data_IF_632668206739
#
_entry.id   IF_632668206739
#
_cell.length_a   1.000
_cell.length_b   1.000
_cell.length_c   1.000
_cell.angle_alpha   90.00
_cell.angle_beta   90.00
_cell.angle_gamma   90.00
#
_symmetry.space_group_name_H-M   'P 1'
#
loop_
_entity.id
_entity.type
_entity.pdbx_description
1 polymer ?
#
# COMPACT_ATOMS: atom_id res chain seq x y z
N UNK A 1 -44.57 18.00 -0.25
CA UNK A 1 -43.37 17.52 0.31
C UNK A 1 -41.99 16.95 -0.78
N UNK A 2 -41.15 17.56 -0.16
CA UNK A 2 -40.01 17.17 -0.71
C UNK A 2 -39.33 17.56 -2.06
N UNK A 3 -38.96 18.92 -2.27
CA UNK A 3 -38.16 19.16 -3.40
C UNK A 3 -36.96 18.75 -3.27
N UNK A 4 -36.23 17.63 -4.39
CA UNK A 4 -34.80 17.36 -3.88
C UNK A 4 -33.88 17.79 -5.05
N UNK A 5 -33.35 18.76 -5.03
CA UNK A 5 -32.48 19.67 -5.89
C UNK A 5 -31.66 18.40 -6.30
N UNK A 6 -31.34 17.67 -7.16
CA UNK A 6 -30.48 16.49 -7.66
C UNK A 6 -29.65 17.35 -8.59
N UNK A 7 -28.69 17.76 -7.80
CA UNK A 7 -27.54 18.90 -8.33
C UNK A 7 -26.59 17.71 -9.05
N UNK A 8 -27.15 17.10 -10.23
CA UNK A 8 -26.07 16.04 -10.81
C UNK A 8 -24.75 16.75 -11.08
N UNK A 9 -24.09 15.75 -10.78
CA UNK A 9 -22.76 16.15 -10.78
C UNK A 9 -22.25 15.86 -12.62
N UNK A 10 -22.33 17.07 -13.21
CA UNK A 10 -21.49 17.13 -14.24
C UNK A 10 -20.46 17.05 -14.68
N UNK A 11 -20.08 15.79 -14.46
CA UNK A 11 -18.07 15.61 -14.61
C UNK A 11 -18.37 15.74 -16.13
N UNK A 12 -17.89 16.97 -16.77
CA UNK A 12 -17.45 17.63 -17.83
C UNK A 12 -15.90 17.11 -17.99
N UNK A 13 -15.45 15.56 -18.44
CA UNK A 13 -14.14 15.37 -18.72
C UNK A 13 -14.07 16.58 -20.43
N UNK A 14 -13.42 16.83 -19.88
CA UNK A 14 -12.60 17.37 -21.48
C UNK A 14 -11.77 16.28 -22.37
N UNK A 15 -12.58 15.55 -23.02
CA UNK A 15 -11.84 14.79 -24.05
C UNK A 15 -11.13 14.76 -24.41
N UNK A 16 -10.21 14.22 -24.93
CA UNK A 16 -8.85 14.66 -25.92
C UNK A 16 -9.36 14.52 -26.83
N UNK A 17 -9.15 15.52 -28.15
CA UNK A 17 -9.58 15.40 -29.54
C UNK A 17 -9.05 14.42 -30.59
N UNK A 18 -10.03 13.62 -30.98
CA UNK A 18 -9.76 12.69 -31.63
C UNK A 18 -10.07 13.36 -33.00
N UNK A 19 -8.87 13.08 -33.86
CA UNK A 19 -9.02 13.25 -35.37
C UNK A 19 -9.74 14.93 -35.70
N UNK A 20 -9.81 15.98 -34.67
CA UNK A 20 -10.14 17.43 -34.71
C UNK A 20 -11.56 17.74 -34.94
N UNK A 21 -12.40 16.51 -34.89
CA UNK A 21 -13.97 16.70 -34.89
C UNK A 21 -14.37 16.72 -33.52
N UNK A 22 -15.40 17.89 -33.09
CA UNK A 22 -15.87 18.05 -32.03
C UNK A 22 -17.16 17.64 -32.21
N UNK A 23 -17.28 16.35 -30.87
CA UNK A 23 -18.41 15.09 -31.36
C UNK A 23 -19.38 15.75 -30.25
N UNK A 24 -20.37 16.23 -31.06
CA UNK A 24 -22.02 16.42 -30.94
C UNK A 24 -22.68 15.49 -29.89
N UNK A 25 -22.47 15.76 -29.04
CA UNK A 25 -22.77 14.72 -27.60
C UNK A 25 -23.97 15.50 -27.30
N UNK A 26 -24.93 15.45 -27.62
CA UNK A 26 -26.33 15.61 -27.20
C UNK A 26 -26.63 15.21 -25.68
N UNK A 27 -26.92 16.39 -24.68
CA UNK A 27 -27.14 16.02 -23.15
C UNK A 27 -28.13 14.58 -23.11
N UNK A 28 -26.99 13.62 -21.97
CA UNK A 28 -27.71 12.64 -21.08
C UNK A 28 -29.26 12.57 -20.68
N UNK A 29 -30.18 12.26 -21.93
CA UNK A 29 -31.36 11.58 -21.40
C UNK A 29 -31.68 10.36 -20.75
N UNK A 30 -32.43 9.65 -19.86
CA UNK A 30 -32.85 8.72 -19.20
C UNK A 30 -34.06 8.46 -20.22
N UNK A 31 -33.99 7.33 -20.79
CA UNK A 31 -34.97 6.59 -21.40
C UNK A 31 -34.69 5.64 -23.05
N UNK A 32 -33.17 5.66 -23.46
CA UNK A 32 -32.96 5.29 -24.61
C UNK A 32 -32.04 3.65 -24.95
N UNK A 33 -32.72 2.53 -24.28
CA UNK A 33 -32.08 1.40 -25.81
C UNK A 33 -30.76 1.00 -25.58
N UNK A 34 -29.90 1.61 -24.95
CA UNK A 34 -28.69 0.95 -25.03
C UNK A 34 -27.62 1.16 -23.95
N UNK A 35 -28.33 0.53 -22.73
CA UNK A 35 -27.60 0.75 -21.62
C UNK A 35 -25.92 0.87 -21.57
N UNK A 36 -25.25 -0.13 -22.31
CA UNK A 36 -23.45 -0.62 -22.46
C UNK A 36 -22.84 0.29 -23.33
N UNK A 37 -23.52 1.23 -24.24
CA UNK A 37 -22.78 2.25 -24.99
C UNK A 37 -22.77 3.75 -24.03
N UNK A 38 -24.01 3.60 -23.04
CA UNK A 38 -23.85 4.77 -22.28
C UNK A 38 -23.37 4.29 -20.85
N UNK A 39 -23.24 3.36 -20.32
CA UNK A 39 -21.74 2.56 -19.69
C UNK A 39 -20.56 3.30 -19.71
N UNK A 40 -20.07 3.16 -21.24
CA UNK A 40 -18.86 2.97 -21.80
C UNK A 40 -18.75 4.31 -22.62
N UNK A 41 -19.09 5.15 -22.73
CA UNK A 41 -19.14 6.50 -22.60
C UNK A 41 -18.87 7.50 -21.30
N UNK A 42 -19.48 6.99 -19.92
CA UNK A 42 -19.59 7.58 -18.91
C UNK A 42 -18.27 6.93 -17.59
N UNK A 43 -17.85 6.05 -18.17
CA UNK A 43 -16.58 5.32 -17.52
C UNK A 43 -15.40 6.00 -17.58
N UNK A 44 -14.83 6.12 -16.62
CA UNK A 44 -13.10 6.50 -17.10
C UNK A 44 -11.91 5.52 -17.37
N UNK A 45 -12.86 4.32 -17.71
CA UNK A 45 -11.76 3.30 -18.41
C UNK A 45 -11.52 3.31 -20.01
N UNK A 46 -10.56 3.88 -20.23
CA UNK A 46 -10.15 4.23 -21.68
C UNK A 46 -10.27 3.01 -23.00
N UNK A 47 -9.95 1.88 -22.23
CA UNK A 47 -10.51 1.14 -23.12
C UNK A 47 -12.07 0.40 -23.59
N UNK A 48 -12.26 0.32 -22.30
CA UNK A 48 -14.09 0.32 -22.71
C UNK A 48 -15.12 1.26 -23.29
N UNK A 49 -14.41 2.90 -23.92
CA UNK A 49 -15.13 3.34 -24.81
C UNK A 49 -14.98 3.09 -26.33
N UNK A 50 -13.77 1.98 -26.24
CA UNK A 50 -14.04 1.40 -28.03
C UNK A 50 -15.41 0.16 -27.75
N UNK A 51 -15.16 -0.81 -27.07
CA UNK A 51 -16.40 -1.34 -26.88
C UNK A 51 -17.79 -1.16 -27.41
N UNK A 52 -18.11 -0.22 -27.42
CA UNK A 52 -19.31 0.60 -27.22
C UNK A 52 -19.37 1.34 -28.26
N UNK A 53 -18.68 1.76 -29.39
CA UNK A 53 -18.92 2.49 -30.64
C UNK A 53 -19.76 1.36 -31.78
N UNK A 54 -20.50 2.14 -32.20
CA UNK A 54 -21.59 1.19 -33.15
C UNK A 54 -21.18 1.19 -33.94
N UNK A 55 -20.06 1.28 -35.21
CA UNK A 55 -19.67 1.35 -36.54
C UNK A 55 -17.78 0.73 -36.75
N UNK A 56 -17.79 0.06 -35.56
CA UNK A 56 -16.13 -0.52 -35.80
C UNK A 56 -16.57 -2.10 -35.77
N UNK A 57 -15.26 -2.74 -36.65
CA UNK A 57 -15.44 -3.78 -36.76
C UNK A 57 -15.21 -4.76 -35.76
N UNK A 58 -16.00 -6.12 -35.92
CA UNK A 58 -15.91 -6.91 -34.55
C UNK A 58 -14.50 -7.60 -34.38
N UNK A 59 -13.53 -7.85 -35.19
CA UNK A 59 -11.99 -8.20 -35.11
C UNK A 59 -11.82 -7.12 -34.18
N UNK A 60 -11.70 -5.79 -34.52
CA UNK A 60 -11.45 -4.80 -33.65
C UNK A 60 -11.81 -4.97 -31.95
N UNK A 61 -13.25 -4.78 -31.99
CA UNK A 61 -13.66 -5.04 -30.65
C UNK A 61 -13.00 -6.44 -29.83
N UNK A 62 -12.65 -7.51 -30.22
CA UNK A 62 -12.32 -8.69 -30.02
C UNK A 62 -10.49 -8.07 -29.50
N UNK A 63 -10.23 -7.56 -30.32
CA UNK A 63 -8.54 -7.14 -29.84
C UNK A 63 -8.87 -6.31 -28.51
N UNK A 64 -9.70 -5.26 -28.39
CA UNK A 64 -9.45 -4.61 -27.69
C UNK A 64 -10.14 -4.96 -25.96
N UNK A 65 -11.40 -6.03 -25.94
CA UNK A 65 -11.06 -6.90 -25.03
C UNK A 65 -10.08 -7.36 -24.73
N UNK A 66 -9.41 -8.06 -25.37
CA UNK A 66 -8.34 -9.02 -24.75
C UNK A 66 -7.45 -8.09 -24.47
N UNK A 67 -7.02 -6.61 -24.79
CA UNK A 67 -6.17 -6.09 -24.46
C UNK A 67 -6.52 -5.57 -22.88
N UNK A 68 -8.05 -5.00 -23.18
CA UNK A 68 -8.70 -4.96 -21.73
C UNK A 68 -8.02 -6.04 -20.63
N UNK A 69 -8.49 -7.27 -21.00
CA UNK A 69 -8.82 -8.78 -19.59
C UNK A 69 -7.02 -9.18 -19.79
N UNK A 70 -5.92 -8.36 -20.16
CA UNK A 70 -4.68 -8.89 -20.01
C UNK A 70 -3.83 -7.40 -18.95
N UNK A 71 -4.29 -6.06 -19.20
CA UNK A 71 -4.33 -5.04 -18.24
C UNK A 71 -4.98 -5.40 -17.25
N UNK A 72 -6.25 -5.94 -16.63
CA UNK A 72 -6.57 -6.48 -15.73
C UNK A 72 -5.92 -7.79 -15.07
N UNK A 73 -5.48 -8.53 -15.83
CA UNK A 73 -4.64 -9.50 -15.23
C UNK A 73 -3.12 -9.29 -14.82
N UNK A 74 -2.42 -8.42 -15.28
CA UNK A 74 -1.41 -7.79 -15.10
C UNK A 74 -1.23 -6.63 -14.15
N UNK A 75 -2.62 -6.33 -13.73
CA UNK A 75 -2.69 -5.28 -13.11
C UNK A 75 -3.00 -6.46 -11.45
N UNK A 76 -3.70 -7.23 -11.57
CA UNK A 76 -4.20 -8.46 -10.42
C UNK A 76 -2.66 -8.99 -10.24
N UNK A 77 -1.75 -9.30 -10.80
CA UNK A 77 -0.62 -10.00 -10.88
C UNK A 77 0.12 -9.07 -10.19
N UNK A 78 0.69 -7.98 -10.45
CA UNK A 78 1.03 -6.67 -9.90
C UNK A 78 0.93 -6.74 -8.19
N UNK A 79 -0.46 -6.44 -8.22
CA UNK A 79 -1.06 -6.13 -7.01
C UNK A 79 -0.79 -7.61 -5.63
N UNK A 80 -0.80 -8.63 -6.46
CA UNK A 80 -0.87 -10.17 -5.69
C UNK A 80 1.20 -9.86 -5.12
N UNK A 81 1.50 -9.28 -5.82
CA UNK A 81 2.83 -9.64 -5.72
C UNK A 81 3.45 -8.30 -5.06
N UNK A 82 3.17 -7.23 -4.78
CA UNK A 82 2.99 -6.42 -3.75
C UNK A 82 2.80 -6.62 -2.67
N UNK A 83 1.26 -7.19 -2.32
CA UNK A 83 0.99 -7.46 -0.99
C UNK A 83 1.52 -8.85 -0.73
N UNK A 84 2.02 -10.00 -1.26
CA UNK A 84 3.08 -10.67 -0.96
C UNK A 84 4.04 -9.97 0.02
N UNK A 85 5.00 -8.92 -1.15
CA UNK A 85 5.79 -8.48 -0.74
C UNK A 85 5.60 -7.20 0.67
N UNK A 86 4.46 -7.03 0.95
CA UNK A 86 4.20 -6.68 2.38
C UNK A 86 3.64 -7.23 3.41
N UNK A 87 3.22 -8.27 3.03
CA UNK A 87 3.22 -9.54 3.89
C UNK A 87 4.51 -10.25 4.45
N UNK A 88 5.17 -10.62 3.54
CA UNK A 88 6.74 -10.96 3.58
C UNK A 88 7.48 -9.95 4.23
N UNK A 89 6.89 -8.59 3.67
CA UNK A 89 8.20 -7.16 4.25
C UNK A 89 7.89 -6.96 5.46
N UNK A 90 8.96 -7.40 6.30
CA UNK A 90 10.31 -7.51 7.57
C UNK A 90 9.85 -6.08 7.40
N UNK A 91 9.58 -5.47 9.05
CA UNK A 91 9.67 -4.10 9.06
C UNK A 91 10.97 -3.61 8.84
N UNK A 92 11.51 -2.76 7.63
CA UNK A 92 12.83 -2.20 7.63
C UNK A 92 13.31 -0.98 8.53
N UNK A 93 13.69 -2.06 9.34
CA UNK A 93 14.41 -0.64 10.63
C UNK A 93 15.49 -0.41 9.95
N UNK A 94 15.27 1.54 9.57
CA UNK A 94 16.37 2.14 8.87
C UNK A 94 17.45 2.69 10.25
N UNK A 95 18.23 2.05 10.66
CA UNK A 95 18.88 2.51 11.44
C UNK A 95 19.77 3.57 11.20
N UNK A 96 18.85 5.20 11.15
CA UNK A 96 19.78 6.15 10.86
C UNK A 96 20.55 6.55 11.91
N UNK A 97 21.88 5.81 11.87
CA UNK A 97 23.13 6.42 12.44
C UNK A 97 23.13 8.21 12.31
N UNK A 98 22.63 8.78 13.52
CA UNK A 98 22.62 10.18 13.44
C UNK A 98 23.78 10.45 14.01
N UNK A 99 24.56 10.30 13.42
CA UNK A 99 25.95 11.42 12.98
C UNK A 99 25.66 13.12 13.06
N UNK A 100 24.61 13.58 12.55
CA UNK A 100 23.68 14.80 12.61
C UNK A 100 23.39 14.80 13.35
N UNK A 101 22.98 14.42 14.72
CA UNK A 101 21.74 15.04 15.40
C UNK A 101 23.07 14.88 16.65
N UNK A 102 24.14 14.74 16.74
CA UNK A 102 24.92 14.99 17.82
C UNK A 102 25.11 16.41 18.16
N UNK A 103 24.53 17.48 17.54
CA UNK A 103 25.18 18.96 17.46
C UNK A 103 23.46 19.81 18.19
N UNK A 104 22.40 18.59 18.12
CA UNK A 104 21.32 19.29 18.90
C UNK A 104 20.29 18.62 20.10
N UNK A 105 20.99 17.42 20.74
CA UNK A 105 21.37 16.31 21.35
C UNK A 105 22.22 17.14 22.98
N UNK A 106 21.19 18.34 23.67
CA UNK A 106 22.11 18.67 24.97
C UNK A 106 21.29 18.03 25.61
N UNK A 107 20.54 17.14 25.45
CA UNK A 107 19.31 17.18 26.76
C UNK A 107 19.05 15.65 27.01
N UNK A 108 20.41 14.01 26.67
CA UNK A 108 20.46 12.87 26.97
C UNK A 108 20.30 12.83 27.97
N UNK A 109 19.20 11.89 29.26
CA UNK A 109 19.97 12.48 30.28
C UNK A 109 21.38 10.83 30.60
N UNK A 110 21.95 12.14 31.63
CA UNK A 110 23.09 10.61 31.69
C UNK A 110 22.65 8.91 32.06
N UNK A 111 22.91 7.84 31.55
CA UNK A 111 22.53 6.78 31.88
C UNK A 111 22.45 6.80 33.63
N UNK A 112 21.73 5.44 34.14
CA UNK A 112 21.79 5.32 35.35
C UNK A 112 22.97 4.20 35.43
N UNK A 113 24.12 4.49 36.56
CA UNK A 113 25.14 3.42 36.60
C UNK A 113 24.68 2.79 37.61
N UNK A 114 24.79 1.39 37.53
CA UNK A 114 24.32 0.39 39.06
C UNK A 114 25.67 -0.14 39.32
N UNK A 115 26.35 -0.09 40.28
CA UNK A 115 27.79 -0.56 40.61
C UNK A 115 27.46 -1.82 41.38
N UNK A 116 27.33 -3.53 41.32
CA UNK A 116 27.87 -4.26 41.99
C UNK A 116 29.01 -4.52 42.35
N UNK A 117 28.60 -4.86 43.73
CA UNK A 117 30.31 -4.91 44.75
C UNK A 117 30.44 -7.03 44.35
N UNK A 118 32.15 -6.86 44.01
CA UNK A 118 32.07 -8.73 44.13
C UNK A 118 32.42 -8.95 45.17
N UNK A 119 32.40 -8.06 46.47
CA UNK A 119 32.41 -8.52 47.41
C UNK A 119 31.64 -9.58 48.25
N UNK A 120 30.35 -9.60 47.98
CA UNK A 120 29.50 -10.45 48.21
C UNK A 120 29.37 -11.67 47.47
N UNK A 121 30.23 -11.86 46.14
CA UNK A 121 30.50 -13.23 45.13
C UNK A 121 31.97 -13.64 46.09
N UNK A 122 32.74 -13.03 46.07
CA UNK A 122 34.19 -13.10 46.92
C UNK A 122 33.55 -14.31 48.42
N UNK A 123 32.62 -13.73 48.93
CA UNK A 123 32.84 -13.93 50.39
C UNK A 123 31.56 -14.97 49.88
N UNK A 124 30.69 -15.56 49.41
CA UNK A 124 29.75 -16.74 48.86
C UNK A 124 31.07 -17.97 48.97
N UNK A 125 32.27 -17.73 47.40
CA UNK A 125 32.93 -18.67 46.77
C UNK A 125 33.96 -19.20 47.80
N UNK A 126 34.51 -17.78 49.02
CA UNK A 126 35.23 -18.73 50.02
C UNK A 126 34.46 -19.64 50.81
N UNK A 127 33.40 -19.32 51.50
CA UNK A 127 32.31 -20.17 52.32
C UNK A 127 32.11 -21.69 51.53
N UNK A 128 31.68 -21.49 50.27
CA UNK A 128 31.58 -22.96 49.48
C UNK A 128 33.09 -23.57 49.44
N UNK A 129 33.96 -22.75 49.10
CA UNK A 129 35.21 -23.72 49.13
C UNK A 129 35.71 -24.59 50.76
N UNK A 130 35.61 -23.38 51.74
CA UNK A 130 35.98 -23.88 52.57
C UNK A 130 34.21 -25.17 53.33
N UNK A 131 33.53 -25.08 53.00
CA UNK A 131 32.33 -26.30 53.05
C UNK A 131 32.77 -27.31 51.71
N UNK A 132 33.25 -27.18 51.11
CA UNK A 132 34.10 -28.77 50.35
C UNK A 132 35.55 -29.00 51.08
N UNK A 133 36.06 -28.04 51.70
CA UNK A 133 36.98 -28.52 52.18
C UNK A 133 36.82 -29.32 53.57
N UNK A 134 35.68 -28.85 54.49
CA UNK A 134 35.24 -29.26 55.30
C UNK A 134 34.79 -30.43 55.01
N UNK A 135 33.90 -30.87 53.78
CA UNK A 135 33.20 -32.23 53.57
C UNK A 135 34.12 -33.48 53.71
N UNK A 136 35.09 -32.95 52.71
CA UNK A 136 36.16 -33.86 51.69
C UNK A 136 37.33 -34.39 52.95
N UNK A 137 37.20 -33.75 54.13
CA UNK A 137 37.78 -33.73 55.44
C UNK A 137 37.05 -35.29 56.25
N UNK A 138 35.82 -35.14 56.03
CA UNK A 138 34.87 -36.35 56.86
C UNK A 138 34.69 -37.39 55.93
N UNK A 139 34.64 -37.30 55.24
CA UNK A 139 34.47 -38.60 54.07
C UNK A 139 35.78 -39.40 53.69
#
# INVERSE_FOLDING_TARGET
MIDSPFNGIIIRRRMGVLNGKKLNIKPIGFGEGNYLRKFSIATSLHGVIYLGEPKRPYLERIFWICVISLVFLMCGCQIQQLYNNWMEGDIMTILNESNRHFSALNDVPFPGITICSDLQLQNLDNNLTILNQTLDRYV
#
